data_IF_870147071370
#
_entry.id   IF_870147071370
#
_cell.length_a   1.000
_cell.length_b   1.000
_cell.length_c   1.000
_cell.angle_alpha   90.00
_cell.angle_beta   90.00
_cell.angle_gamma   90.00
#
_symmetry.space_group_name_H-M   'P 1'
#
loop_
_entity.id
_entity.type
_entity.pdbx_description
1 polymer ?
#
# COMPACT_ATOMS: atom_id res chain seq x y z
N UNK A 1 -4.02 16.60 -14.14
CA UNK A 1 -2.66 16.09 -14.98
C UNK A 1 -1.93 15.91 -13.87
N UNK A 2 -1.92 14.10 -13.59
CA UNK A 2 -1.07 13.88 -12.95
C UNK A 2 -0.22 13.23 -13.91
N UNK A 3 0.91 14.53 -13.82
CA UNK A 3 2.41 13.66 -14.73
C UNK A 3 3.21 12.98 -13.71
N UNK A 4 3.35 11.66 -13.50
CA UNK A 4 4.60 11.17 -12.75
C UNK A 4 5.50 11.78 -13.02
N UNK A 5 6.18 12.27 -11.41
CA UNK A 5 7.19 12.92 -11.55
C UNK A 5 8.93 12.02 -10.87
N UNK A 6 10.00 12.26 -11.30
CA UNK A 6 11.07 11.75 -10.90
C UNK A 6 11.80 12.29 -9.87
N UNK A 7 11.86 11.56 -8.84
CA UNK A 7 12.26 12.32 -7.69
C UNK A 7 13.61 12.81 -8.08
N UNK A 8 14.13 14.00 -7.32
CA UNK A 8 15.17 14.85 -7.23
C UNK A 8 16.32 14.12 -7.25
N UNK A 9 16.22 13.10 -5.95
CA UNK A 9 17.55 12.07 -6.09
C UNK A 9 18.06 11.71 -6.80
N UNK A 10 16.88 11.26 -8.01
CA UNK A 10 17.49 10.01 -8.88
C UNK A 10 17.82 10.67 -10.45
N UNK A 11 17.96 12.38 -10.12
CA UNK A 11 18.24 12.97 -11.68
C UNK A 11 19.55 13.15 -11.09
N UNK A 12 20.10 13.63 -12.36
CA UNK A 12 21.53 13.89 -12.18
C UNK A 12 21.70 15.73 -12.62
N UNK A 13 20.49 16.05 -12.79
CA UNK A 13 19.95 17.53 -12.81
C UNK A 13 19.99 17.86 -11.27
N UNK A 14 19.36 17.09 -10.52
CA UNK A 14 19.19 17.57 -9.05
C UNK A 14 17.53 18.60 -8.85
N UNK A 15 17.17 18.45 -10.10
CA UNK A 15 15.83 19.40 -10.09
C UNK A 15 14.79 18.30 -9.67
N UNK A 16 13.83 18.74 -9.49
CA UNK A 16 12.44 18.07 -8.94
C UNK A 16 11.18 19.27 -9.54
N UNK A 17 10.80 19.00 -11.35
CA UNK A 17 10.09 19.75 -11.94
C UNK A 17 9.15 18.97 -12.53
N UNK A 18 7.82 19.63 -13.27
CA UNK A 18 6.84 18.95 -14.26
C UNK A 18 7.87 17.98 -15.41
N UNK A 19 7.44 16.53 -15.47
CA UNK A 19 8.63 16.10 -16.63
C UNK A 19 7.66 16.69 -17.85
N UNK A 20 8.60 17.71 -18.22
CA UNK A 20 8.26 18.67 -19.57
C UNK A 20 9.41 18.31 -20.86
N UNK A 21 9.95 17.80 -20.87
CA UNK A 21 11.03 16.94 -21.25
C UNK A 21 12.11 15.39 -20.80
N UNK A 22 12.97 14.92 -21.57
CA UNK A 22 13.72 13.59 -20.80
C UNK A 22 15.02 14.24 -19.66
N UNK A 23 14.15 13.66 -18.81
CA UNK A 23 15.51 13.79 -17.41
C UNK A 23 16.51 12.86 -17.54
N UNK A 24 18.14 13.18 -17.18
CA UNK A 24 18.80 11.61 -17.25
C UNK A 24 18.53 11.32 -15.57
N UNK A 25 19.07 9.81 -15.81
CA UNK A 25 18.71 9.30 -14.42
C UNK A 25 20.37 8.86 -13.87
N UNK A 26 20.16 9.35 -12.73
CA UNK A 26 21.58 9.32 -12.09
C UNK A 26 22.39 7.58 -12.52
N UNK A 27 24.17 7.55 -13.03
CA UNK A 27 24.46 5.97 -13.57
C UNK A 27 24.09 4.87 -12.06
N UNK A 28 23.85 5.22 -11.32
CA UNK A 28 24.01 3.59 -10.39
C UNK A 28 22.76 3.47 -10.35
N UNK A 29 21.09 4.83 -10.69
CA UNK A 29 19.90 4.24 -10.47
C UNK A 29 19.83 3.65 -12.10
N UNK A 30 20.28 4.18 -13.38
CA UNK A 30 20.35 3.70 -14.47
C UNK A 30 20.95 1.96 -14.34
N UNK A 31 21.74 1.71 -13.55
CA UNK A 31 22.70 0.12 -13.60
C UNK A 31 21.39 -0.31 -13.07
N UNK A 32 20.68 -0.30 -12.05
CA UNK A 32 20.55 -0.51 -11.21
C UNK A 32 18.96 -0.99 -11.21
N UNK A 33 18.09 0.15 -12.09
CA UNK A 33 16.55 0.06 -12.57
C UNK A 33 16.65 0.52 -13.70
N UNK A 34 17.66 -0.10 -14.81
CA UNK A 34 17.52 -0.06 -15.82
C UNK A 34 16.44 -0.81 -16.59
N UNK A 35 16.88 -2.16 -16.55
CA UNK A 35 16.18 -2.77 -16.70
C UNK A 35 14.71 -3.24 -16.64
N UNK A 36 14.09 -3.07 -15.14
CA UNK A 36 12.91 -2.56 -14.85
C UNK A 36 12.40 -1.71 -15.34
N UNK A 37 12.68 -0.36 -16.03
CA UNK A 37 11.99 0.76 -16.24
C UNK A 37 11.73 0.47 -17.71
N UNK A 38 12.76 -0.29 -18.36
CA UNK A 38 12.37 -1.04 -19.67
C UNK A 38 11.09 -1.55 -19.73
N UNK A 39 10.97 -2.53 -19.13
CA UNK A 39 9.93 -3.85 -19.00
C UNK A 39 8.94 -2.77 -18.58
N UNK A 40 8.69 -1.75 -17.36
CA UNK A 40 7.69 -1.00 -17.68
C UNK A 40 7.29 -0.13 -18.53
N UNK A 41 8.02 0.23 -19.57
CA UNK A 41 7.64 1.23 -20.65
C UNK A 41 7.07 0.56 -21.32
N UNK A 42 7.56 -1.01 -21.56
CA UNK A 42 7.15 -1.43 -22.73
C UNK A 42 5.69 -2.37 -22.30
N UNK A 43 5.35 -2.42 -21.39
CA UNK A 43 3.92 -3.28 -20.47
C UNK A 43 3.26 -1.59 -20.48
N UNK A 44 3.60 -0.52 -20.90
CA UNK A 44 2.62 0.97 -20.43
C UNK A 44 1.68 0.59 -21.31
N UNK A 45 0.04 0.56 -21.28
CA UNK A 45 -0.38 0.40 -22.32
C UNK A 45 -1.17 2.01 -23.27
N UNK A 46 -0.40 3.11 -22.73
CA UNK A 46 -0.61 4.59 -22.88
C UNK A 46 0.20 5.05 -23.17
N UNK A 47 1.60 4.39 -23.43
CA UNK A 47 2.70 4.60 -24.26
C UNK A 47 3.81 5.79 -23.15
N UNK A 48 2.78 6.58 -22.12
CA UNK A 48 2.79 7.39 -21.44
C UNK A 48 4.53 7.26 -20.91
N UNK A 49 5.69 6.27 -20.39
CA UNK A 49 6.71 6.06 -20.01
C UNK A 49 7.19 5.96 -21.31
N UNK A 50 8.23 6.78 -21.62
CA UNK A 50 9.03 7.05 -23.12
C UNK A 50 11.05 7.09 -22.10
N UNK A 51 11.39 6.51 -22.78
CA UNK A 51 13.02 6.22 -22.17
C UNK A 51 13.84 5.78 -23.62
N UNK A 52 15.14 6.49 -23.49
CA UNK A 52 16.22 6.52 -24.57
C UNK A 52 17.28 6.03 -23.71
N UNK A 53 18.07 4.80 -23.91
CA UNK A 53 19.33 4.41 -24.10
C UNK A 53 20.35 5.30 -24.75
N UNK A 54 20.53 6.16 -23.87
CA UNK A 54 21.93 7.04 -24.56
C UNK A 54 22.97 5.85 -24.22
N UNK A 55 23.55 5.83 -25.26
CA UNK A 55 25.44 4.73 -25.42
C UNK A 55 25.66 6.30 -25.62
N UNK A 56 26.74 6.15 -24.36
CA UNK A 56 27.99 6.74 -24.17
C UNK A 56 29.23 6.38 -25.20
N UNK A 57 29.14 7.32 -26.11
CA UNK A 57 30.24 7.22 -27.06
C UNK A 57 30.81 8.26 -26.53
N UNK A 58 31.35 8.12 -25.64
CA UNK A 58 33.36 8.86 -24.34
C UNK A 58 33.56 7.57 -24.86
N UNK A 59 35.02 7.90 -25.53
CA UNK A 59 36.21 7.09 -25.06
C UNK A 59 36.90 7.22 -23.92
N UNK A 60 36.62 6.06 -23.08
CA UNK A 60 37.15 6.11 -21.28
C UNK A 60 38.92 5.74 -22.15
N UNK A 61 39.50 6.62 -22.09
CA UNK A 61 41.04 6.78 -22.03
C UNK A 61 41.03 6.62 -20.50
N UNK A 62 41.68 5.38 -20.76
CA UNK A 62 42.06 4.34 -19.24
C UNK A 62 43.60 5.96 -18.77
N UNK A 63 42.96 5.97 -17.25
CA UNK A 63 44.16 6.90 -16.64
C UNK A 63 44.39 5.64 -15.86
N UNK A 64 45.48 5.05 -15.98
CA UNK A 64 46.17 4.47 -15.17
C UNK A 64 46.38 4.75 -13.71
N UNK A 65 46.25 3.79 -12.68
CA UNK A 65 45.87 3.67 -11.46
C UNK A 65 47.37 4.17 -10.73
N UNK A 66 47.52 5.18 -9.90
CA UNK A 66 48.34 5.29 -9.28
C UNK A 66 48.69 4.49 -8.28
N UNK A 67 49.87 4.06 -8.23
CA UNK A 67 50.21 2.90 -6.82
C UNK A 67 50.38 3.62 -5.35
N UNK A 68 49.66 2.67 -4.92
CA UNK A 68 50.79 2.67 -3.22
C UNK A 68 50.09 4.25 -2.48
N UNK A 69 49.20 3.58 -2.13
CA UNK A 69 48.84 4.50 -0.13
C UNK A 69 48.87 3.11 0.83
N UNK A 70 50.12 3.49 1.48
CA UNK A 70 50.50 2.90 2.67
C UNK A 70 49.24 2.36 3.69
N UNK A 71 49.10 0.82 4.31
CA UNK A 71 48.41 0.52 5.23
C UNK A 71 48.25 1.60 6.35
N UNK A 72 47.99 2.35 6.75
CA UNK A 72 47.27 2.54 7.99
C UNK A 72 45.78 3.58 7.90
N UNK A 73 44.51 2.29 8.66
CA UNK A 73 43.17 2.71 8.76
C UNK A 73 42.69 2.00 8.47
N UNK A 74 42.44 0.93 9.58
CA UNK A 74 41.39 -0.45 9.15
C UNK A 74 40.84 -0.14 10.50
N UNK A 75 39.90 0.85 10.84
CA UNK A 75 38.75 0.85 11.69
C UNK A 75 37.64 2.11 11.14
N UNK A 76 36.79 1.64 10.20
CA UNK A 76 35.34 1.57 10.36
C UNK A 76 34.93 0.66 9.34
N UNK A 77 35.14 -0.17 9.20
CA UNK A 77 34.42 -1.31 8.07
C UNK A 77 33.55 -2.10 8.87
N UNK A 78 34.82 -2.42 9.88
CA UNK A 78 33.43 -3.78 10.63
C UNK A 78 31.87 -3.14 11.58
N UNK A 79 32.07 -2.32 11.57
CA UNK A 79 30.75 -1.66 12.11
C UNK A 79 29.82 -1.13 10.96
N UNK A 80 30.31 -0.93 9.97
CA UNK A 80 29.00 -0.45 9.00
C UNK A 80 28.63 -1.56 8.28
N UNK A 81 29.69 -2.72 8.13
CA UNK A 81 29.13 -3.83 7.68
C UNK A 81 28.36 -4.88 8.24
N UNK A 82 28.37 -4.71 10.01
CA UNK A 82 27.61 -4.66 11.21
C UNK A 82 25.98 -4.08 11.13
N UNK A 83 25.89 -3.38 11.07
CA UNK A 83 25.31 -2.38 10.90
C UNK A 83 24.54 -2.36 9.16
N UNK A 84 24.85 -2.62 8.30
CA UNK A 84 23.88 -3.06 7.25
C UNK A 84 24.17 -5.01 7.14
N UNK A 85 24.60 -5.97 7.75
CA UNK A 85 23.69 -6.99 7.99
C UNK A 85 22.94 -7.12 8.71
N UNK A 86 22.55 -6.16 10.00
CA UNK A 86 21.62 -5.81 10.65
C UNK A 86 20.46 -5.72 10.53
N UNK A 87 20.34 -4.75 9.67
CA UNK A 87 19.72 -3.79 8.54
C UNK A 87 19.15 -4.78 7.84
N UNK A 88 19.88 -5.55 7.28
CA UNK A 88 19.34 -6.93 6.05
C UNK A 88 18.57 -7.77 7.23
N UNK A 89 19.18 -8.25 8.01
CA UNK A 89 18.53 -8.91 8.89
C UNK A 89 17.15 -8.90 9.35
N UNK A 90 17.22 -7.63 9.90
CA UNK A 90 15.89 -6.94 10.29
C UNK A 90 15.45 -7.09 9.16
N UNK A 91 15.27 -6.64 8.41
CA UNK A 91 13.97 -6.43 6.96
C UNK A 91 14.28 -7.40 6.84
N UNK A 92 14.79 -8.44 6.44
CA UNK A 92 14.45 -10.23 6.23
C UNK A 92 13.56 -10.91 7.58
N UNK A 93 13.44 -10.51 8.57
CA UNK A 93 12.63 -10.96 9.87
C UNK A 93 11.34 -10.12 9.55
N UNK A 94 11.20 -8.79 9.14
CA UNK A 94 10.02 -8.37 8.89
C UNK A 94 9.45 -9.07 7.47
N UNK A 95 10.23 -9.18 6.37
CA UNK A 95 9.49 -9.99 5.69
C UNK A 95 9.39 -11.31 5.79
N UNK A 96 9.79 -12.35 7.16
CA UNK A 96 9.59 -13.63 7.33
C UNK A 96 8.40 -13.95 8.25
N UNK A 97 7.81 -12.72 8.47
CA UNK A 97 6.23 -12.42 9.08
C UNK A 97 5.23 -12.78 8.46
N UNK A 98 4.11 -12.92 9.36
CA UNK A 98 2.87 -13.14 8.24
C UNK A 98 2.23 -11.69 7.85
N UNK A 99 2.30 -11.50 6.27
CA UNK A 99 1.92 -10.32 5.57
C UNK A 99 0.94 -10.51 5.02
N UNK A 100 0.08 -11.60 5.28
CA UNK A 100 -1.35 -11.68 5.01
C UNK A 100 -2.47 -10.11 5.22
N UNK A 101 -3.01 -9.78 4.57
CA UNK A 101 -4.21 -8.83 4.68
C UNK A 101 -5.60 -9.04 4.20
N UNK A 102 -6.30 -9.28 4.88
CA UNK A 102 -7.54 -9.68 4.33
C UNK A 102 -8.22 -8.09 4.18
N UNK A 103 -9.20 -7.82 2.87
CA UNK A 103 -9.84 -6.81 2.25
C UNK A 103 -11.24 -7.35 2.33
N UNK A 104 -12.03 -6.93 2.95
CA UNK A 104 -13.58 -7.66 3.38
C UNK A 104 -14.32 -6.01 2.67
N UNK A 105 -15.09 -6.80 1.56
CA UNK A 105 -15.83 -5.47 1.26
C UNK A 105 -18.00 -5.80 1.06
N UNK A 106 -18.47 -4.77 1.68
CA UNK A 106 -19.84 -4.83 2.02
C UNK A 106 -20.02 -3.59 0.41
N UNK A 107 -20.64 -4.01 -0.40
CA UNK A 107 -21.53 -3.25 -1.75
C UNK A 107 -22.72 -3.62 -2.35
N UNK A 108 -23.68 -2.63 -2.24
CA UNK A 108 -24.92 -2.79 -3.13
C UNK A 108 -24.42 -2.48 -4.61
N UNK A 109 -23.85 -1.69 -4.87
CA UNK A 109 -24.42 -1.14 -6.33
C UNK A 109 -22.51 -1.39 -6.97
N UNK A 110 -21.38 -2.04 -6.39
CA UNK A 110 -19.83 -2.56 -6.93
C UNK A 110 -19.45 -1.15 -6.30
N UNK A 111 -19.72 0.25 -6.03
CA UNK A 111 -18.62 0.67 -5.27
C UNK A 111 -17.40 0.29 -4.70
N UNK A 112 -17.77 -0.36 -3.67
CA UNK A 112 -16.92 -0.71 -2.14
C UNK A 112 -16.00 -1.91 -2.56
N UNK A 113 -17.03 -2.65 -3.56
CA UNK A 113 -15.97 -3.95 -4.33
C UNK A 113 -14.37 -3.07 -5.26
N UNK A 114 -14.99 -2.04 -5.85
CA UNK A 114 -13.72 -1.34 -6.93
C UNK A 114 -12.90 -0.51 -6.23
N UNK A 115 -13.38 -0.40 -4.56
CA UNK A 115 -12.05 0.28 -3.91
C UNK A 115 -11.22 -0.82 -3.03
N UNK A 116 -11.77 -2.06 -3.09
CA UNK A 116 -11.20 -2.98 -1.88
C UNK A 116 -10.14 -3.63 -3.39
N UNK A 117 -10.59 -3.99 -4.61
CA UNK A 117 -9.45 -4.01 -5.43
C UNK A 117 -8.58 -3.33 -5.97
N UNK A 118 -9.16 -1.77 -5.59
CA UNK A 118 -7.40 -0.90 -5.56
C UNK A 118 -6.95 -1.05 -4.57
N UNK A 119 -7.24 -0.85 -3.74
CA UNK A 119 -7.07 -1.39 -2.34
C UNK A 119 -5.90 -2.09 -1.87
N UNK A 120 -6.18 -3.01 -2.92
CA UNK A 120 -5.51 -4.77 -2.93
C UNK A 120 -4.24 -4.57 -4.02
N UNK A 121 -4.35 -3.30 -4.68
CA UNK A 121 -3.11 -3.28 -5.97
C UNK A 121 -2.11 -2.41 -5.14
N UNK A 122 -2.69 -1.53 -4.00
CA UNK A 122 -1.69 -0.50 -3.43
C UNK A 122 -0.77 -1.30 -2.26
N UNK A 123 -1.74 -1.81 -1.23
CA UNK A 123 -1.02 -2.85 -0.45
C UNK A 123 0.42 -3.66 -0.60
N UNK A 124 0.40 -4.14 -2.17
CA UNK A 124 1.38 -5.01 -2.46
C UNK A 124 2.77 -3.57 -2.51
N UNK A 125 2.48 -2.62 -2.72
CA UNK A 125 3.65 -1.85 -2.42
C UNK A 125 4.45 -1.37 -1.45
N UNK A 126 3.57 -1.97 -0.33
CA UNK A 126 4.02 -2.22 1.32
C UNK A 126 4.50 -3.60 1.88
N UNK A 127 4.30 -4.41 0.81
CA UNK A 127 5.10 -5.62 1.07
C UNK A 127 3.62 -6.44 1.66
N UNK A 128 2.84 -6.41 1.41
CA UNK A 128 1.52 -7.17 2.16
C UNK A 128 0.86 -8.25 0.77
N UNK A 129 0.39 -8.96 1.18
CA UNK A 129 0.09 -10.16 0.61
C UNK A 129 -1.66 -9.79 0.66
N UNK A 130 -2.40 -9.08 0.26
CA UNK A 130 -3.74 -8.63 -0.16
C UNK A 130 -4.37 -9.99 -0.42
N UNK A 131 -5.94 -10.37 0.26
CA UNK A 131 -6.73 -11.14 -0.08
C UNK A 131 -8.50 -10.41 -0.36
N UNK A 132 -8.76 -10.06 -1.46
CA UNK A 132 -10.28 -9.49 -1.29
C UNK A 132 -11.52 -10.82 -1.18
N UNK A 133 -12.33 -9.98 -0.12
CA UNK A 133 -13.29 -11.08 -0.22
C UNK A 133 -14.81 -10.19 -0.05
N UNK A 134 -15.38 -11.69 -0.34
CA UNK A 134 -16.91 -10.60 -0.47
C UNK A 134 -17.22 -10.79 0.95
N UNK A 135 -18.20 -9.84 1.35
CA UNK A 135 -18.69 -10.98 2.86
C UNK A 135 -19.68 -11.72 2.52
N UNK A 136 -20.20 -11.83 1.55
CA UNK A 136 -21.25 -13.16 1.18
C UNK A 136 -20.55 -14.26 1.39
N UNK A 137 -21.12 -14.70 2.32
CA UNK A 137 -20.35 -16.54 2.14
C UNK A 137 -19.01 -16.57 2.97
N UNK A 138 -18.50 -15.15 3.54
CA UNK A 138 -17.24 -15.16 4.30
C UNK A 138 -17.81 -16.09 5.85
N UNK A 139 -16.77 -16.89 6.28
CA UNK A 139 -16.59 -17.63 7.55
C UNK A 139 -16.27 -16.91 8.84
N UNK A 140 -17.65 -15.62 9.41
CA UNK A 140 -17.08 -15.43 10.48
C UNK A 140 -16.44 -16.00 11.89
N UNK A 141 -16.48 -17.16 11.51
CA UNK A 141 -15.43 -18.11 12.23
C UNK A 141 -13.68 -18.19 11.90
N UNK A 142 -13.21 -17.53 10.94
CA UNK A 142 -11.90 -17.01 10.55
C UNK A 142 -11.32 -15.77 10.49
N UNK A 143 -12.40 -14.90 11.13
CA UNK A 143 -12.41 -13.55 11.51
C UNK A 143 -10.86 -13.43 11.62
N UNK A 144 -10.70 -13.98 13.39
CA UNK A 144 -9.82 -13.86 14.27
C UNK A 144 -8.40 -14.95 13.66
N UNK A 145 -8.39 -15.23 12.77
CA UNK A 145 -7.33 -15.40 11.48
C UNK A 145 -6.63 -14.39 11.00
N UNK A 146 -7.23 -13.47 10.64
CA UNK A 146 -6.79 -12.33 9.66
C UNK A 146 -6.50 -11.41 10.49
N UNK A 147 -4.99 -11.33 10.99
CA UNK A 147 -4.36 -10.66 11.92
C UNK A 147 -4.44 -9.22 11.51
N UNK A 148 -4.30 -8.74 10.10
CA UNK A 148 -4.57 -7.60 9.51
C UNK A 148 -5.91 -7.41 8.13
N UNK A 149 -6.51 -6.67 9.03
CA UNK A 149 -7.88 -6.59 7.86
C UNK A 149 -8.23 -4.65 8.00
N UNK A 150 -8.76 -4.66 6.45
CA UNK A 150 -9.13 -3.45 5.99
C UNK A 150 -10.83 -4.40 5.69
N UNK A 151 -11.89 -3.14 5.78
CA UNK A 151 -13.29 -3.17 5.80
C UNK A 151 -13.19 -2.11 4.68
N UNK A 152 -14.02 -1.90 3.54
CA UNK A 152 -14.71 -1.32 3.06
C UNK A 152 -16.05 -1.27 2.64
N UNK A 153 -17.17 -0.53 3.05
CA UNK A 153 -18.31 -1.31 2.77
C UNK A 153 -19.13 0.26 2.51
N UNK A 154 -20.13 0.04 2.23
CA UNK A 154 -21.58 1.20 1.72
C UNK A 154 -22.33 0.71 2.71
N UNK A 155 -23.13 2.11 3.20
CA UNK A 155 -24.54 2.35 3.33
C UNK A 155 -25.60 2.03 2.51
N UNK A 156 -26.61 1.37 2.68
CA UNK A 156 -27.71 1.40 1.97
C UNK A 156 -29.04 1.56 2.81
N UNK A 157 -29.72 2.22 2.01
CA UNK A 157 -31.10 2.10 2.45
C UNK A 157 -31.29 3.61 3.89
N UNK A 158 -31.87 3.07 4.47
CA UNK A 158 -32.02 4.26 5.89
C UNK A 158 -31.17 3.79 6.95
N UNK A 159 -29.07 3.12 6.28
CA UNK A 159 -28.49 3.01 7.47
C UNK A 159 -28.11 1.21 7.67
N UNK A 160 -28.61 0.43 6.96
CA UNK A 160 -28.46 -0.48 6.90
C UNK A 160 -27.59 -1.41 6.11
N UNK A 161 -26.94 -2.65 5.93
CA UNK A 161 -25.74 -3.10 5.28
C UNK A 161 -26.16 -3.53 4.50
N UNK A 162 -25.52 -3.56 3.24
CA UNK A 162 -25.44 -4.02 1.62
C UNK A 162 -25.68 -5.46 1.58
N UNK A 163 -26.62 -6.15 1.09
CA UNK A 163 -26.83 -7.12 0.68
C UNK A 163 -25.71 -8.21 0.93
N UNK A 164 -25.18 -7.91 0.38
CA UNK A 164 -23.58 -9.06 0.61
C UNK A 164 -23.13 -8.82 2.01
N UNK A 165 -23.51 -7.99 2.85
CA UNK A 165 -22.52 -7.79 3.93
C UNK A 165 -23.53 -8.05 5.15
N UNK A 166 -25.35 -8.11 5.21
CA UNK A 166 -26.15 -8.51 6.04
C UNK A 166 -26.30 -9.78 6.67
N UNK A 167 -25.56 -11.01 6.26
CA UNK A 167 -25.10 -12.16 6.54
C UNK A 167 -24.08 -12.54 7.71
N UNK A 168 -23.12 -11.54 6.76
CA UNK A 168 -21.61 -11.38 7.90
C UNK A 168 -22.20 -11.19 9.65
N UNK A 169 -22.88 -9.41 8.88
CA UNK A 169 -23.25 -8.64 10.20
C UNK A 169 -23.72 -9.40 11.18
N UNK A 170 -24.92 -10.43 10.67
CA UNK A 170 -25.91 -10.85 11.65
C UNK A 170 -24.63 -11.83 12.54
N UNK A 171 -24.40 -12.62 11.78
CA UNK A 171 -23.25 -14.32 12.45
C UNK A 171 -22.31 -13.23 13.49
N UNK A 172 -21.28 -12.08 13.26
CA UNK A 172 -20.75 -11.39 13.91
C UNK A 172 -21.68 -10.78 14.83
N UNK A 173 -22.64 -10.33 14.67
CA UNK A 173 -23.32 -9.99 15.94
C UNK A 173 -23.60 -10.47 16.97
N UNK A 174 -24.31 -11.13 16.49
CA UNK A 174 -25.22 -12.79 17.23
C UNK A 174 -23.97 -13.88 17.95
N UNK A 175 -22.87 -14.38 17.14
CA UNK A 175 -21.59 -15.12 18.11
C UNK A 175 -20.39 -14.10 18.90
N UNK A 176 -20.37 -12.87 18.56
CA UNK A 176 -19.31 -11.96 18.87
C UNK A 176 -17.74 -12.78 19.05
N UNK A 177 -17.44 -13.30 17.84
CA UNK A 177 -16.04 -13.83 18.28
C UNK A 177 -14.99 -12.78 18.73
N UNK A 178 -14.08 -13.14 19.51
CA UNK A 178 -12.62 -12.54 19.79
C UNK A 178 -11.86 -12.20 18.78
N UNK A 179 -11.55 -10.88 18.30
CA UNK A 179 -10.83 -10.42 17.39
C UNK A 179 -9.60 -9.80 17.98
N UNK A 180 -9.71 -10.55 19.87
CA UNK A 180 -8.17 -10.11 20.04
C UNK A 180 -7.10 -10.11 19.60
N UNK A 181 -5.89 -9.27 18.97
CA UNK A 181 -4.67 -9.44 18.09
C UNK A 181 -4.57 -9.33 16.23
N UNK A 182 -6.52 -8.88 16.12
CA UNK A 182 -6.56 -8.53 14.71
C UNK A 182 -6.42 -7.06 14.78
N UNK A 183 -5.44 -6.37 13.86
CA UNK A 183 -5.32 -4.75 13.32
C UNK A 183 -6.13 -4.42 12.16
N UNK A 184 -7.25 -3.15 12.81
CA UNK A 184 -8.12 -3.30 10.99
C UNK A 184 -8.50 -1.88 11.13
N UNK A 185 -8.89 -1.48 10.13
CA UNK A 185 -9.13 -0.06 9.81
C UNK A 185 -10.37 0.07 8.69
N UNK A 186 -11.45 1.23 9.00
CA UNK A 186 -12.33 0.81 8.41
C UNK A 186 -12.86 1.79 7.27
N UNK A 187 -13.07 1.82 5.54
CA UNK A 187 -13.88 2.56 5.36
C UNK A 187 -14.75 3.14 4.35
N UNK A 188 -15.60 4.06 5.18
CA UNK A 188 -17.12 3.48 4.87
C UNK A 188 -17.54 4.58 3.42
N UNK A 189 -18.77 4.33 2.90
CA UNK A 189 -19.11 5.14 1.69
C UNK A 189 -20.72 5.30 2.50
N UNK A 190 -21.17 6.30 1.85
CA UNK A 190 -22.38 6.46 2.56
C UNK A 190 -22.83 8.08 1.37
N UNK A 191 -23.93 8.66 1.97
CA UNK A 191 -24.35 9.88 1.28
C UNK A 191 -24.90 10.86 2.21
N UNK A 192 -23.96 11.94 2.27
CA UNK A 192 -24.66 13.23 3.34
C UNK A 192 -26.25 13.71 2.83
N UNK A 193 -26.98 12.96 2.01
CA UNK A 193 -28.23 13.67 1.91
C UNK A 193 -29.31 12.68 2.98
N UNK A 194 -28.91 11.48 3.57
CA UNK A 194 -29.32 10.54 4.23
C UNK A 194 -28.96 10.86 5.77
N UNK A 195 -29.61 10.96 6.54
CA UNK A 195 -29.49 10.94 8.47
C UNK A 195 -28.65 9.67 8.54
N UNK A 196 -28.57 8.75 8.22
CA UNK A 196 -27.82 7.42 8.39
C UNK A 196 -26.42 7.12 7.87
N UNK A 197 -25.90 8.72 7.24
CA UNK A 197 -24.66 9.00 6.64
C UNK A 197 -23.94 7.94 7.26
N UNK A 198 -23.29 6.88 6.11
CA UNK A 198 -21.92 6.20 6.25
C UNK A 198 -22.16 5.05 7.49
N UNK A 199 -23.64 4.93 7.84
CA UNK A 199 -24.00 4.11 9.62
C UNK A 199 -23.46 2.62 9.26
N UNK A 200 -23.32 1.77 7.93
CA UNK A 200 -22.89 0.41 8.34
C UNK A 200 -21.19 0.31 8.14
N UNK A 201 -20.87 1.37 7.76
CA UNK A 201 -19.57 1.33 7.99
C UNK A 201 -18.69 1.61 9.79
N UNK A 202 -19.76 3.01 10.04
CA UNK A 202 -19.37 3.13 11.64
C UNK A 202 -19.58 1.48 12.69
N UNK A 203 -21.08 0.90 12.33
CA UNK A 203 -21.51 -0.37 12.93
C UNK A 203 -19.99 -1.24 13.00
N UNK A 204 -19.43 -1.68 12.12
CA UNK A 204 -18.46 -2.49 11.85
C UNK A 204 -17.45 -1.78 12.20
N UNK A 205 -16.75 -0.51 12.69
CA UNK A 205 -16.25 0.49 13.39
C UNK A 205 -15.67 -0.28 14.73
N UNK A 206 -17.22 0.08 15.27
CA UNK A 206 -17.71 0.05 16.40
C UNK A 206 -17.21 -1.44 16.94
N UNK A 207 -18.11 -2.05 16.37
CA UNK A 207 -18.37 -3.94 16.51
C UNK A 207 -16.62 -4.72 16.04
N UNK A 208 -15.80 -4.37 15.17
CA UNK A 208 -14.13 -4.96 15.88
C UNK A 208 -13.84 -4.38 17.23
N UNK A 209 -14.41 -2.84 17.51
CA UNK A 209 -13.51 -2.86 18.39
C UNK A 209 -14.08 -3.49 19.89
N UNK A 210 -15.49 -3.19 19.79
CA UNK A 210 -15.88 -4.03 20.96
C UNK A 210 -15.55 -5.31 20.98
N UNK A 211 -15.20 -6.07 19.78
CA UNK A 211 -14.61 -7.46 19.81
C UNK A 211 -13.19 -7.63 19.78
N UNK A 212 -12.62 -6.85 20.48
CA UNK A 212 -11.16 -6.81 21.35
C UNK A 212 -9.66 -6.10 20.06
N UNK A 213 -10.42 -5.83 18.73
CA UNK A 213 -9.28 -5.52 17.55
C UNK A 213 -9.33 -4.34 17.54
N UNK A 214 -7.62 -4.24 17.45
CA UNK A 214 -6.71 -2.95 17.36
C UNK A 214 -6.95 -1.53 16.32
N UNK A 215 -7.95 -0.49 16.23
CA UNK A 215 -8.02 0.01 15.13
C UNK A 215 -6.23 0.15 15.01
N UNK A 216 -5.71 -0.11 13.86
CA UNK A 216 -4.85 0.70 13.04
C UNK A 216 -4.54 1.96 12.54
N UNK A 217 -5.84 2.36 11.83
CA UNK A 217 -6.57 4.15 11.79
C UNK A 217 -7.36 4.37 11.77
N UNK A 218 -8.12 5.34 11.92
CA UNK A 218 -8.87 5.52 12.27
C UNK A 218 -10.18 5.65 10.74
N UNK A 219 -11.55 5.63 10.93
CA UNK A 219 -12.40 5.09 10.12
C UNK A 219 -12.45 6.36 9.14
N UNK A 220 -12.84 6.16 7.75
CA UNK A 220 -12.51 7.08 6.61
C UNK A 220 -14.23 7.12 6.38
N UNK A 221 -14.76 8.39 6.47
CA UNK A 221 -16.28 8.45 5.88
C UNK A 221 -16.07 9.25 4.23
N UNK A 222 -16.97 8.62 3.87
CA UNK A 222 -16.28 8.80 2.06
C UNK A 222 -18.20 9.01 1.49
N UNK A 223 -18.30 10.52 1.54
CA UNK A 223 -19.58 11.07 0.63
C UNK A 223 -19.52 10.56 -0.41
N UNK A 224 -20.76 10.66 -1.64
CA UNK A 224 -20.79 10.51 -3.10
C UNK A 224 -19.59 10.75 -3.79
N UNK A 225 -18.87 11.59 -3.85
CA UNK A 225 -17.41 11.77 -3.89
C UNK A 225 -16.67 10.92 -3.29
N UNK A 226 -16.45 9.54 -3.06
CA UNK A 226 -15.66 8.75 -2.53
C UNK A 226 -14.30 8.68 -2.35
N UNK A 227 -13.89 8.86 -3.65
CA UNK A 227 -12.87 8.62 -4.19
C UNK A 227 -11.40 9.39 -3.95
N UNK A 228 -11.89 10.47 -3.56
CA UNK A 228 -10.41 11.16 -3.12
C UNK A 228 -10.39 11.26 -1.66
N UNK A 229 -11.32 11.23 -0.49
CA UNK A 229 -11.28 10.69 0.87
C UNK A 229 -10.52 8.92 1.12
N UNK A 230 -11.08 8.10 0.41
CA UNK A 230 -10.34 6.94 0.34
C UNK A 230 -8.79 6.68 -0.16
N UNK A 231 -8.77 7.44 -1.13
CA UNK A 231 -7.08 8.29 -1.60
C UNK A 231 -6.41 8.39 -0.60
N UNK A 232 -6.64 9.41 0.44
CA UNK A 232 -5.87 9.40 1.58
C UNK A 232 -6.06 8.87 2.47
N UNK A 233 -7.46 7.82 3.04
CA UNK A 233 -7.21 6.67 3.84
C UNK A 233 -6.63 5.41 3.78
N UNK A 234 -6.14 5.57 2.29
CA UNK A 234 -5.62 3.64 2.14
C UNK A 234 -4.46 4.52 1.71
N UNK A 235 -3.78 5.52 1.71
CA UNK A 235 -2.23 5.77 1.97
C UNK A 235 -1.76 5.69 3.41
N UNK A 236 -2.56 6.35 4.21
CA UNK A 236 -2.68 6.69 5.67
C UNK A 236 -2.57 5.22 6.74
N UNK A 237 -3.93 4.34 6.19
CA UNK A 237 -3.86 2.74 6.62
C UNK A 237 -3.31 2.03 6.16
N UNK A 238 -2.69 1.96 5.14
CA UNK A 238 -1.19 0.98 4.36
C UNK A 238 -0.34 0.71 5.80
N UNK A 239 0.85 1.73 5.78
CA UNK A 239 1.89 1.63 6.57
C UNK A 239 1.45 1.66 7.96
N UNK A 240 -0.09 2.01 8.48
CA UNK A 240 0.17 1.59 9.57
C UNK A 240 -0.41 -0.22 9.96
N UNK A 241 -1.00 -0.54 9.18
CA UNK A 241 -1.43 -2.07 9.00
C UNK A 241 -0.42 -2.87 8.85
N UNK A 242 0.80 -2.39 7.80
CA UNK A 242 1.90 -3.33 7.48
C UNK A 242 2.88 -3.14 8.71
N UNK A 243 2.43 -2.54 9.41
CA UNK A 243 3.45 -2.50 10.67
C UNK A 243 3.91 -3.51 11.70
#
# INVERSE_FOLDING_TARGET
DETSKILAAVRTDGTFDRNTGKAPLAGEFGAQYGELILEASEACPVEIIKFELVSDGAEVTAVEAPAEIAADAVAPAAEAVAIAGSASAELMALMEGDRSLAILFGSQTGNAAGLAEKTAKLAANYGLIPTVYDMDGFDASTLANHKRTLIITSTWGEGEMPDNAESLWQTVSSQAPSLAGVHFSVCAIGDTAYDEFCKAGVDWDEKYQALGANKAHEIQLCDVDYEPPWAIWVAEALPKIAC
#
